data_IF_602620026149
#
_entry.id   IF_602620026149
#
_cell.length_a   1.000
_cell.length_b   1.000
_cell.length_c   1.000
_cell.angle_alpha   90.00
_cell.angle_beta   90.00
_cell.angle_gamma   90.00
#
_symmetry.space_group_name_H-M   'P 1'
#
loop_
_entity.id
_entity.type
_entity.pdbx_description
1 polymer ?
#
# COMPACT_ATOMS: atom_id res chain seq x y z
N UNK A 1 53.20 12.02 -38.24
CA UNK A 1 53.94 11.07 -37.50
C UNK A 1 53.24 9.23 -36.74
N UNK A 2 52.95 8.84 -37.36
CA UNK A 2 53.29 7.85 -38.26
C UNK A 2 53.12 6.38 -37.96
N UNK A 3 52.29 5.81 -38.24
CA UNK A 3 52.00 4.31 -38.75
C UNK A 3 51.33 3.22 -37.39
N UNK A 4 51.13 2.04 -37.92
CA UNK A 4 50.00 1.23 -38.47
C UNK A 4 49.90 -0.09 -37.72
N UNK A 5 48.69 -1.15 -38.08
CA UNK A 5 48.68 -2.68 -38.10
C UNK A 5 47.41 -2.77 -36.77
N UNK A 6 46.20 -3.36 -37.21
CA UNK A 6 45.31 -3.80 -37.67
C UNK A 6 45.39 -5.63 -37.61
N UNK A 7 44.07 -6.27 -37.63
CA UNK A 7 43.73 -7.21 -37.76
C UNK A 7 42.81 -7.63 -36.28
N UNK A 8 41.13 -7.51 -36.54
CA UNK A 8 40.80 -8.54 -37.39
C UNK A 8 39.73 -10.05 -37.16
N UNK A 9 38.56 -10.26 -37.00
CA UNK A 9 37.64 -11.35 -37.05
C UNK A 9 38.23 -12.77 -37.28
N UNK A 10 37.33 -13.90 -36.50
CA UNK A 10 36.46 -14.40 -37.10
C UNK A 10 36.30 -15.72 -36.01
N UNK A 11 34.64 -15.84 -35.58
CA UNK A 11 34.28 -17.00 -35.29
C UNK A 11 33.54 -17.58 -36.84
N UNK A 12 33.54 -19.21 -36.42
CA UNK A 12 33.58 -19.95 -37.18
C UNK A 12 32.10 -21.02 -36.48
N UNK A 13 31.78 -22.19 -37.55
CA UNK A 13 30.17 -22.82 -37.34
C UNK A 13 30.31 -23.98 -37.13
N UNK A 14 29.71 -24.74 -36.57
CA UNK A 14 29.11 -25.88 -36.86
C UNK A 14 28.55 -26.65 -35.25
N UNK A 15 27.16 -27.26 -35.37
CA UNK A 15 26.47 -27.86 -36.22
C UNK A 15 27.48 -29.71 -35.76
N UNK A 16 26.18 -30.77 -35.23
CA UNK A 16 25.32 -31.76 -35.36
C UNK A 16 25.29 -32.40 -34.31
N UNK A 17 24.21 -33.77 -34.49
CA UNK A 17 23.79 -34.61 -33.55
C UNK A 17 24.27 -35.94 -34.06
N UNK A 18 24.26 -37.17 -33.21
CA UNK A 18 23.00 -37.85 -32.96
C UNK A 18 22.80 -38.65 -31.95
N UNK A 19 21.77 -39.39 -32.20
CA UNK A 19 20.77 -40.54 -31.07
C UNK A 19 21.43 -41.90 -31.15
N UNK A 20 21.35 -42.18 -30.33
CA UNK A 20 21.14 -44.17 -30.60
C UNK A 20 20.43 -44.31 -29.29
N UNK A 21 19.65 -46.20 -29.28
CA UNK A 21 18.25 -46.62 -28.96
C UNK A 21 18.66 -47.74 -28.00
N UNK A 22 18.01 -48.03 -27.46
CA UNK A 22 17.36 -49.46 -27.03
C UNK A 22 18.23 -50.61 -26.26
N UNK A 23 17.48 -51.19 -25.24
CA UNK A 23 17.55 -52.10 -25.04
C UNK A 23 17.39 -52.78 -23.46
N UNK A 24 16.90 -52.83 -22.45
CA UNK A 24 15.88 -54.55 -22.25
C UNK A 24 16.94 -55.08 -21.69
N UNK A 25 16.21 -55.77 -20.18
CA UNK A 25 15.78 -57.14 -19.78
C UNK A 25 15.53 -57.18 -18.54
N UNK A 26 15.07 -58.44 -18.16
CA UNK A 26 14.06 -58.30 -17.18
C UNK A 26 14.83 -59.70 -16.06
N UNK A 27 14.56 -59.47 -14.49
CA UNK A 27 13.96 -60.22 -13.41
C UNK A 27 14.81 -60.37 -12.55
N UNK A 28 14.35 -61.56 -11.18
CA UNK A 28 13.10 -61.92 -11.10
C UNK A 28 12.57 -62.05 -9.86
N UNK A 29 11.25 -62.53 -9.23
CA UNK A 29 10.17 -61.99 -8.28
C UNK A 29 10.83 -63.22 -7.09
N UNK A 30 9.92 -62.77 -6.12
CA UNK A 30 9.59 -63.60 -4.76
C UNK A 30 8.69 -63.88 -4.02
N UNK A 31 7.85 -64.55 -3.55
CA UNK A 31 6.66 -65.15 -2.59
C UNK A 31 6.85 -65.64 -1.70
N UNK A 32 5.96 -65.19 -0.99
CA UNK A 32 5.30 -65.93 0.05
C UNK A 32 3.92 -64.73 1.05
N UNK A 33 3.00 -65.53 1.32
CA UNK A 33 2.09 -66.69 1.48
C UNK A 33 0.71 -66.14 2.75
N UNK A 34 -0.50 -67.12 1.54
CA UNK A 34 -1.69 -66.56 1.77
C UNK A 34 -2.21 -67.09 3.56
N UNK A 35 -2.92 -66.42 3.75
CA UNK A 35 -3.70 -66.97 5.16
C UNK A 35 -4.71 -66.25 5.42
N UNK A 36 -6.21 -67.02 4.75
CA UNK A 36 -7.21 -67.47 5.44
C UNK A 36 -8.10 -65.49 5.89
N UNK A 37 -9.33 -65.84 5.31
CA UNK A 37 -10.90 -65.63 5.70
C UNK A 37 -11.27 -64.27 5.82
N UNK A 38 -12.44 -63.63 4.80
CA UNK A 38 -13.47 -63.63 4.89
C UNK A 38 -14.48 -62.92 3.97
N UNK A 39 -15.01 -63.73 3.24
CA UNK A 39 -16.18 -62.57 2.40
C UNK A 39 -17.05 -62.05 3.57
N UNK A 40 -17.16 -60.77 3.57
CA UNK A 40 -18.14 -60.12 3.27
C UNK A 40 -18.53 -58.43 2.32
N UNK A 41 -19.72 -59.31 1.72
CA UNK A 41 -19.93 -58.18 0.51
C UNK A 41 -20.92 -57.14 1.73
N UNK A 42 -20.11 -55.78 1.19
CA UNK A 42 -21.33 -54.82 1.83
C UNK A 42 -21.16 -54.33 0.81
N UNK A 43 -22.50 -53.80 0.39
CA UNK A 43 -23.33 -52.59 -0.57
C UNK A 43 -23.60 -51.45 -0.19
N UNK A 44 -22.34 -50.70 0.09
CA UNK A 44 -22.23 -49.38 0.32
C UNK A 44 -22.58 -47.89 -0.81
N UNK A 45 -23.32 -48.04 -0.82
CA UNK A 45 -23.85 -46.67 -1.95
C UNK A 45 -23.00 -45.43 -1.48
N UNK A 46 -22.65 -44.79 -3.32
CA UNK A 46 -21.50 -43.90 -3.55
C UNK A 46 -22.36 -42.72 -2.49
N UNK A 47 -22.32 -42.44 -1.52
CA UNK A 47 -22.70 -40.98 -1.50
C UNK A 47 -22.03 -39.76 -1.65
N UNK A 48 -22.24 -38.95 -2.50
CA UNK A 48 -22.25 -37.93 -3.19
C UNK A 48 -21.59 -36.85 -2.13
N UNK A 49 -20.07 -36.76 -1.75
CA UNK A 49 -19.63 -35.37 -1.35
C UNK A 49 -19.33 -34.18 -1.98
N UNK A 50 -20.17 -33.56 -1.87
CA UNK A 50 -19.53 -32.68 -2.04
C UNK A 50 -18.69 -31.80 -1.74
N UNK A 51 -17.60 -31.28 -2.53
CA UNK A 51 -16.33 -30.79 -2.89
C UNK A 51 -16.95 -29.26 -1.97
N UNK A 52 -17.02 -29.37 -0.79
CA UNK A 52 -16.69 -28.35 0.35
C UNK A 52 -15.00 -27.88 0.26
N UNK A 53 -14.92 -26.98 -0.11
CA UNK A 53 -13.87 -26.32 0.14
C UNK A 53 -13.27 -25.93 1.35
N UNK A 54 -12.61 -26.79 2.05
CA UNK A 54 -12.25 -26.12 3.45
C UNK A 54 -10.77 -25.70 3.46
N UNK A 55 -10.42 -24.42 3.38
CA UNK A 55 -9.43 -24.37 3.31
C UNK A 55 -8.31 -24.19 4.43
N UNK A 56 -7.77 -24.98 4.95
CA UNK A 56 -6.95 -25.16 6.70
C UNK A 56 -6.97 -23.75 7.35
N UNK A 57 -7.59 -23.85 8.49
CA UNK A 57 -7.29 -22.92 9.47
C UNK A 57 -6.05 -22.66 10.04
N UNK A 58 -5.28 -21.74 9.02
CA UNK A 58 -3.92 -21.05 9.71
C UNK A 58 -3.20 -20.85 8.18
N UNK A 59 -3.64 -20.79 7.08
CA UNK A 59 -2.57 -20.27 6.20
C UNK A 59 -2.42 -19.03 6.09
N UNK A 60 -0.85 -18.55 6.87
CA UNK A 60 -0.73 -16.65 6.83
C UNK A 60 -1.01 -16.14 5.98
N UNK A 61 -1.90 -15.69 5.38
CA UNK A 61 -2.04 -14.49 4.32
C UNK A 61 -1.15 -13.83 3.88
N UNK A 62 -0.47 -13.82 2.88
CA UNK A 62 1.15 -12.71 2.46
C UNK A 62 -0.05 -11.18 2.50
N UNK A 63 0.87 -10.21 2.82
CA UNK A 63 0.76 -8.85 3.16
C UNK A 63 1.35 -8.15 2.22
N UNK A 64 -0.20 -7.17 2.14
CA UNK A 64 0.25 -5.98 0.98
C UNK A 64 -0.28 -4.44 1.81
N UNK A 65 0.62 -3.83 1.29
CA UNK A 65 1.15 -2.59 1.53
C UNK A 65 0.84 -1.48 0.72
N UNK A 66 -0.18 -0.74 0.60
CA UNK A 66 -0.45 0.63 -0.22
C UNK A 66 -0.78 1.99 0.28
N UNK A 67 0.00 2.68 0.16
CA UNK A 67 -0.51 4.49 0.52
C UNK A 67 -0.54 5.14 -0.36
N UNK A 68 -1.93 5.90 -0.37
CA UNK A 68 -2.08 6.98 -1.44
C UNK A 68 -2.18 8.17 -0.93
N UNK A 69 -2.06 8.96 -1.55
CA UNK A 69 -1.72 10.29 -1.49
C UNK A 69 -3.06 11.42 -0.83
N UNK A 70 -3.34 12.11 0.10
CA UNK A 70 -4.65 12.39 -0.06
C UNK A 70 -4.67 14.06 -1.15
N UNK A 71 -5.64 13.90 -2.43
CA UNK A 71 -5.34 14.38 -3.46
C UNK A 71 -6.49 15.14 -3.45
N UNK A 72 -8.00 14.48 -2.86
CA UNK A 72 -9.32 15.04 -3.10
C UNK A 72 -10.11 14.74 -4.08
N UNK A 73 -8.94 14.37 -5.15
CA UNK A 73 -9.46 14.18 -6.58
C UNK A 73 -8.88 12.88 -7.21
N UNK A 74 -9.66 11.58 -7.22
CA UNK A 74 -9.14 10.85 -7.55
C UNK A 74 -9.83 10.57 -9.28
N UNK A 75 -8.46 10.50 -10.26
CA UNK A 75 -9.28 10.28 -11.47
C UNK A 75 -9.25 8.74 -11.80
N UNK A 76 -10.11 8.51 -12.81
CA UNK A 76 -10.77 7.32 -13.84
C UNK A 76 -9.31 6.80 -13.84
N UNK A 77 -7.91 6.83 -14.45
CA UNK A 77 -6.98 6.63 -14.84
C UNK A 77 -6.11 5.80 -12.96
N UNK A 78 -6.27 7.03 -12.28
CA UNK A 78 -6.21 5.78 -10.90
C UNK A 78 -6.84 4.83 -10.10
N UNK A 79 -7.87 5.04 -10.47
CA UNK A 79 -9.35 4.11 -10.59
C UNK A 79 -9.31 2.70 -11.19
N UNK A 80 -9.28 3.05 -12.52
CA UNK A 80 -9.01 1.83 -13.58
C UNK A 80 -7.48 1.14 -13.40
N UNK A 81 -6.68 1.95 -13.75
CA UNK A 81 -5.18 1.33 -13.55
C UNK A 81 -4.85 0.67 -12.26
N UNK A 82 -5.07 1.16 -10.91
CA UNK A 82 -4.84 0.77 -9.38
C UNK A 82 -5.49 0.26 -9.01
N UNK A 83 -6.68 1.15 -8.08
CA UNK A 83 -7.68 1.30 -6.86
C UNK A 83 -8.41 -0.44 -7.32
N UNK A 84 -8.99 -0.20 -8.50
CA UNK A 84 -10.00 -1.44 -8.81
C UNK A 84 -9.27 -2.95 -8.67
N UNK A 85 -7.86 -2.53 -9.06
CA UNK A 85 -7.50 -4.20 -8.75
C UNK A 85 -6.72 -4.81 -7.37
N UNK A 86 -6.62 -3.45 -6.73
CA UNK A 86 -6.22 -3.34 -5.10
C UNK A 86 -6.90 -3.98 -4.77
N UNK A 87 -8.49 -3.79 -4.94
CA UNK A 87 -9.69 -4.15 -4.11
C UNK A 87 -9.59 -5.55 -3.84
N UNK A 88 -9.43 -5.98 -5.22
CA UNK A 88 -9.70 -7.66 -5.61
C UNK A 88 -8.85 -8.38 -4.81
N UNK A 89 -7.61 -8.04 -4.12
CA UNK A 89 -6.57 -8.67 -3.51
C UNK A 89 -7.05 -8.69 -1.90
N UNK A 90 -7.57 -7.87 -1.33
CA UNK A 90 -8.27 -7.88 -0.03
C UNK A 90 -8.77 -9.25 0.14
N UNK A 91 -9.59 -9.92 -0.70
CA UNK A 91 -9.88 -11.29 -0.17
C UNK A 91 -8.66 -12.19 0.04
N UNK A 92 -7.84 -12.02 -0.92
CA UNK A 92 -6.52 -12.99 -0.89
C UNK A 92 -5.68 -12.84 -0.14
N UNK A 93 -5.24 -11.86 0.35
CA UNK A 93 -4.11 -11.17 1.40
C UNK A 93 -4.71 -10.43 2.57
N UNK A 94 -3.60 -10.36 3.38
CA UNK A 94 -4.01 -9.47 4.87
C UNK A 94 -3.58 -7.99 4.20
N UNK A 95 -4.65 -7.26 4.03
CA UNK A 95 -3.95 -5.73 3.08
C UNK A 95 -4.06 -4.60 4.22
N UNK A 96 -3.39 -3.76 4.46
CA UNK A 96 -3.19 -2.06 4.95
C UNK A 96 -3.37 -1.21 3.73
N UNK A 97 -4.65 -0.51 3.82
CA UNK A 97 -4.78 0.80 2.93
C UNK A 97 -4.68 1.89 3.89
N UNK A 98 -3.81 2.91 3.51
CA UNK A 98 -3.77 3.98 4.31
C UNK A 98 -3.49 5.16 3.39
N UNK A 99 -4.07 6.01 4.07
CA UNK A 99 -4.27 7.97 3.04
C UNK A 99 -2.41 8.51 3.90
N UNK A 100 -1.84 8.46 2.99
CA UNK A 100 -0.23 8.90 3.50
C UNK A 100 -0.32 10.11 3.39
N UNK A 101 -1.27 11.25 4.45
CA UNK A 101 -1.00 12.66 5.09
C UNK A 101 0.36 13.36 5.59
N UNK A 102 0.94 12.55 6.55
CA UNK A 102 2.71 12.86 6.67
C UNK A 102 3.74 12.91 5.18
N UNK A 103 3.35 12.23 4.01
CA UNK A 103 3.69 12.71 3.00
C UNK A 103 3.32 14.19 1.99
N UNK A 104 1.98 13.77 2.08
CA UNK A 104 1.16 15.62 1.77
C UNK A 104 2.11 16.80 2.03
N UNK A 105 2.51 16.78 3.42
CA UNK A 105 3.14 18.16 3.48
C UNK A 105 4.37 18.19 3.53
N UNK A 106 5.70 17.09 2.70
CA UNK A 106 6.19 17.45 1.72
C UNK A 106 7.15 18.65 0.80
N UNK A 107 5.53 18.83 0.07
CA UNK A 107 5.45 19.91 -0.40
C UNK A 107 4.65 20.83 0.07
N UNK A 108 4.51 22.24 -0.29
CA UNK A 108 3.38 23.24 -0.56
C UNK A 108 2.15 22.37 -0.27
N UNK A 109 1.55 22.91 0.73
CA UNK A 109 0.24 21.94 1.00
C UNK A 109 -0.59 23.58 1.20
N UNK A 110 -2.11 23.21 1.13
CA UNK A 110 -3.00 24.03 1.97
C UNK A 110 -3.61 23.30 3.40
N UNK A 111 -3.58 23.67 4.43
CA UNK A 111 -3.86 23.25 5.70
C UNK A 111 -5.05 22.87 5.53
N UNK A 112 -5.89 24.03 5.21
CA UNK A 112 -7.76 24.40 5.05
C UNK A 112 -8.20 22.86 4.72
N UNK A 113 -7.27 22.27 3.64
CA UNK A 113 -8.25 21.16 3.11
C UNK A 113 -7.33 20.30 3.11
N UNK A 114 -6.13 19.44 3.69
CA UNK A 114 -5.65 18.88 3.91
C UNK A 114 -6.21 17.87 4.70
N UNK A 115 -7.32 18.19 5.66
CA UNK A 115 -8.32 17.11 6.51
C UNK A 115 -9.08 16.82 5.17
N UNK A 116 -10.11 17.92 4.75
CA UNK A 116 -10.69 17.23 3.82
C UNK A 116 -10.52 16.66 2.87
N UNK A 117 -9.27 16.87 1.92
CA UNK A 117 -8.59 15.49 1.41
C UNK A 117 -8.22 14.47 1.48
N UNK A 118 -8.11 14.23 2.93
CA UNK A 118 -7.89 13.15 3.84
C UNK A 118 -8.99 12.41 3.98
N UNK A 119 -10.14 12.76 4.50
CA UNK A 119 -11.26 12.30 4.45
C UNK A 119 -12.43 11.98 3.19
N UNK A 120 -12.14 12.56 2.49
CA UNK A 120 -12.76 12.41 0.60
C UNK A 120 -11.49 11.37 0.56
N UNK A 121 -10.31 11.41 0.49
CA UNK A 121 -9.93 10.21 -0.31
C UNK A 121 -10.37 8.78 0.50
N UNK A 122 -10.49 8.98 1.93
CA UNK A 122 -10.95 7.92 2.53
C UNK A 122 -11.85 7.22 2.26
N UNK A 123 -12.90 7.93 2.38
CA UNK A 123 -14.11 7.42 1.55
C UNK A 123 -14.48 7.01 0.14
N UNK A 124 -13.51 7.97 -0.27
CA UNK A 124 -13.49 7.68 -1.92
C UNK A 124 -13.06 6.16 -1.82
N UNK A 125 -11.83 5.46 -1.37
CA UNK A 125 -11.41 4.20 -1.35
C UNK A 125 -12.69 3.14 -0.63
N UNK A 126 -13.37 3.88 0.14
CA UNK A 126 -14.41 3.09 0.68
C UNK A 126 -15.42 2.35 -0.21
N UNK A 127 -15.95 3.81 -1.22
CA UNK A 127 -16.92 3.87 -2.04
C UNK A 127 -16.02 2.84 -3.33
N UNK A 128 -15.00 2.76 -3.58
CA UNK A 128 -14.72 1.82 -4.31
C UNK A 128 -14.52 0.65 -4.32
N UNK A 129 -14.61 0.21 -3.02
CA UNK A 129 -15.44 -0.88 -2.54
C UNK A 129 -14.30 -2.11 -1.44
N UNK A 130 -13.54 -1.10 -1.18
CA UNK A 130 -12.17 -1.49 0.19
C UNK A 130 -13.53 -1.97 1.34
N UNK A 131 -13.69 -2.83 1.94
CA UNK A 131 -13.76 -3.29 3.15
C UNK A 131 -13.42 -3.84 3.83
N UNK A 132 -13.55 -2.39 5.39
CA UNK A 132 -13.01 -2.48 6.30
C UNK A 132 -12.92 -3.58 7.42
N UNK A 133 -13.92 -4.34 7.10
CA UNK A 133 -13.88 -6.27 7.52
C UNK A 133 -12.78 -6.91 7.59
N UNK A 134 -12.16 -6.50 5.65
CA UNK A 134 -11.21 -7.43 5.08
C UNK A 134 -10.01 -6.59 5.05
N UNK A 135 -9.79 -5.51 5.01
CA UNK A 135 -8.64 -4.61 5.04
C UNK A 135 -8.75 -3.82 5.87
N UNK A 136 -7.45 -3.17 6.65
CA UNK A 136 -7.51 -2.12 7.66
C UNK A 136 -6.78 -1.19 6.62
N UNK A 137 -8.27 -0.04 6.66
CA UNK A 137 -8.11 1.11 6.03
C UNK A 137 -8.10 2.83 7.33
N UNK A 138 -6.47 3.08 7.34
CA UNK A 138 -6.54 4.28 7.95
C UNK A 138 -5.48 5.77 7.86
N UNK A 139 -5.43 7.08 8.38
CA UNK A 139 -4.34 7.57 8.26
C UNK A 139 -3.31 7.37 8.57
N UNK A 140 -2.40 7.92 7.76
CA UNK A 140 -0.87 7.28 8.22
C UNK A 140 -0.74 8.24 9.90
N UNK A 141 -0.92 9.74 9.87
CA UNK A 141 -0.82 10.02 11.10
C UNK A 141 -1.05 9.88 12.43
N UNK A 142 -2.09 8.33 12.23
CA UNK A 142 -3.26 8.21 13.53
C UNK A 142 -2.03 6.99 14.01
N UNK A 143 -1.16 6.48 13.37
CA UNK A 143 -0.28 5.37 14.03
C UNK A 143 1.06 6.06 13.79
N UNK A 144 1.55 6.24 15.37
CA UNK A 144 2.61 7.16 15.56
C UNK A 144 3.82 5.97 15.04
N UNK A 145 4.16 4.74 14.73
CA UNK A 145 4.94 3.86 14.55
C UNK A 145 5.77 4.28 13.59
N UNK A 146 4.94 4.97 12.35
CA UNK A 146 5.17 5.30 11.03
C UNK A 146 6.37 6.54 11.24
N UNK A 147 6.80 7.45 12.15
CA UNK A 147 7.25 8.49 12.40
C UNK A 147 8.76 7.61 13.59
N UNK A 148 8.11 7.01 14.07
CA UNK A 148 9.23 6.50 14.96
C UNK A 148 10.34 5.58 14.50
N UNK A 149 9.79 4.53 13.45
CA UNK A 149 10.71 4.07 12.70
C UNK A 149 11.47 4.52 11.74
N UNK A 150 10.99 5.56 10.76
CA UNK A 150 11.08 6.75 9.92
C UNK A 150 12.84 7.18 10.77
N UNK A 151 12.74 7.66 11.78
CA UNK A 151 13.50 7.73 12.68
C UNK A 151 14.46 6.93 13.13
N UNK A 152 14.70 5.66 13.60
CA UNK A 152 15.00 4.83 13.52
C UNK A 152 16.27 4.24 12.14
N UNK A 153 15.23 4.13 11.14
CA UNK A 153 15.93 4.02 9.78
C UNK A 153 16.83 5.10 9.28
N UNK A 154 16.34 6.54 9.84
CA UNK A 154 17.53 6.88 9.03
C UNK A 154 18.44 7.14 10.22
N UNK A 155 18.74 6.74 11.14
CA UNK A 155 20.11 6.49 11.20
C UNK A 155 20.73 5.80 10.89
N UNK A 156 20.14 4.37 10.17
CA UNK A 156 21.10 3.42 9.14
C UNK A 156 21.03 3.84 7.43
N UNK A 157 20.28 5.06 7.06
CA UNK A 157 20.67 5.57 6.08
C UNK A 157 21.37 6.79 5.66
N UNK A 158 22.31 6.44 4.56
CA UNK A 158 23.55 7.19 4.04
C UNK A 158 22.77 8.36 3.56
N UNK A 159 23.60 9.40 3.78
CA UNK A 159 22.19 10.63 3.16
C UNK A 159 23.09 11.09 1.87
N UNK A 160 24.18 10.09 0.88
CA UNK A 160 24.37 10.09 -0.33
C UNK A 160 23.57 9.14 -1.00
N UNK A 161 22.79 8.55 -0.24
CA UNK A 161 21.22 7.56 -0.79
C UNK A 161 20.46 8.39 -1.45
N UNK A 162 20.32 9.62 -0.46
CA UNK A 162 18.96 10.11 -0.85
C UNK A 162 19.29 11.32 -1.73
N UNK A 163 20.33 11.54 -1.47
CA UNK A 163 20.73 12.62 -2.51
C UNK A 163 20.65 12.34 -4.34
N UNK A 164 20.62 10.84 -4.44
CA UNK A 164 20.39 10.21 -5.80
C UNK A 164 19.55 10.31 -6.29
N UNK A 165 18.47 9.72 -5.46
CA UNK A 165 16.84 10.15 -6.03
C UNK A 165 16.83 10.96 -6.69
N UNK A 166 16.22 10.43 -7.74
CA UNK A 166 15.64 11.37 -9.38
C UNK A 166 14.52 12.52 -8.95
N UNK A 167 13.57 11.57 -7.84
CA UNK A 167 12.14 12.74 -7.38
C UNK A 167 12.80 13.34 -6.34
N UNK A 168 13.65 13.83 -5.94
CA UNK A 168 14.42 14.54 -5.03
C UNK A 168 14.99 15.79 -5.82
N UNK A 169 15.52 15.48 -7.07
CA UNK A 169 16.68 16.50 -7.39
C UNK A 169 15.55 17.09 -8.16
N UNK A 170 14.27 16.28 -9.41
CA UNK A 170 13.58 17.11 -9.76
C UNK A 170 12.51 17.74 -8.77
N UNK A 171 12.06 17.58 -7.89
CA UNK A 171 11.14 18.36 -7.32
C UNK A 171 11.67 19.06 -6.43
N UNK A 172 13.31 19.21 -5.89
CA UNK A 172 13.70 20.52 -5.36
C UNK A 172 14.34 21.08 -6.47
N UNK A 173 14.33 21.40 -7.57
CA UNK A 173 14.52 21.76 -8.96
C UNK A 173 13.32 22.77 -8.81
N UNK A 174 11.63 22.31 -8.79
CA UNK A 174 10.75 22.81 -8.91
C UNK A 174 10.13 24.04 -7.77
N UNK A 175 10.86 23.50 -6.10
CA UNK A 175 10.23 24.21 -5.49
C UNK A 175 11.49 25.62 -5.11
N UNK A 176 12.97 25.07 -5.80
CA UNK A 176 14.12 26.17 -5.63
C UNK A 176 14.72 25.79 -4.64
N UNK A 177 16.00 25.50 -5.34
CA UNK A 177 17.12 24.30 -4.35
C UNK A 177 16.95 25.34 -2.61
N UNK A 178 17.15 26.62 -2.80
CA UNK A 178 16.94 26.94 -1.19
C UNK A 178 15.93 26.39 0.03
N UNK A 179 14.80 26.65 -0.54
CA UNK A 179 13.38 26.61 -0.08
C UNK A 179 13.00 24.80 -0.02
N UNK A 180 14.13 24.01 -0.45
CA UNK A 180 13.32 22.32 -0.24
C UNK A 180 13.79 21.88 1.26
N UNK A 181 12.48 21.93 1.93
CA UNK A 181 12.28 21.06 3.48
C UNK A 181 13.39 19.53 3.40
N UNK A 182 13.49 19.62 4.54
CA UNK A 182 14.24 18.42 5.09
C UNK A 182 13.19 17.22 4.79
N UNK A 183 11.93 16.91 4.87
CA UNK A 183 11.22 16.62 4.49
C UNK A 183 10.95 16.07 3.14
N UNK A 184 11.68 16.74 2.15
CA UNK A 184 11.20 16.31 0.87
C UNK A 184 12.69 15.63 0.47
N UNK A 185 13.97 15.62 1.13
CA UNK A 185 14.96 14.86 1.08
C UNK A 185 14.66 13.06 1.94
N UNK A 186 13.85 13.67 2.81
CA UNK A 186 13.64 12.08 4.20
C UNK A 186 12.66 11.72 3.72
N UNK A 187 11.75 11.69 2.80
CA UNK A 187 10.33 11.02 2.79
C UNK A 187 10.47 9.84 2.12
N UNK A 188 11.61 9.70 1.60
CA UNK A 188 11.52 8.14 1.06
C UNK A 188 12.33 6.94 2.36
N UNK A 189 12.65 7.45 3.34
CA UNK A 189 12.66 6.70 4.80
C UNK A 189 11.85 6.68 4.82
N UNK A 190 10.87 7.77 5.17
CA UNK A 190 9.30 7.65 5.72
C UNK A 190 9.01 6.52 5.10
N UNK A 191 8.49 6.42 3.64
CA UNK A 191 7.76 5.51 2.91
C UNK A 191 8.86 4.39 3.10
N UNK A 192 9.79 3.67 3.59
CA UNK A 192 10.52 2.66 3.70
C UNK A 192 9.86 2.45 5.07
N UNK A 193 9.43 3.20 5.98
CA UNK A 193 8.70 2.93 7.31
C UNK A 193 7.49 2.72 7.02
N UNK A 194 6.71 3.23 6.33
CA UNK A 194 5.54 2.67 5.96
C UNK A 194 5.13 1.43 5.36
N UNK A 195 6.09 0.72 4.87
CA UNK A 195 6.12 -0.45 4.39
C UNK A 195 6.13 -1.25 5.74
N UNK A 196 8.37 -1.10 6.00
CA UNK A 196 8.41 -2.35 6.80
C UNK A 196 7.73 -2.72 7.95
N UNK A 197 7.13 -1.63 8.66
CA UNK A 197 6.18 -2.14 9.80
C UNK A 197 5.15 -3.55 9.67
N UNK A 198 4.80 -3.66 8.41
CA UNK A 198 3.54 -4.46 8.55
C UNK A 198 4.20 -5.81 8.33
N UNK A 199 5.37 -5.83 7.99
CA UNK A 199 6.51 -6.93 7.34
C UNK A 199 5.61 -7.45 5.99
N UNK A 200 5.58 -6.48 4.85
CA UNK A 200 4.88 -7.25 4.17
C UNK A 200 5.66 -7.99 2.88
N UNK A 201 4.90 -9.14 2.43
CA UNK A 201 5.12 -9.83 1.12
C UNK A 201 5.41 -9.17 -0.02
N UNK A 202 3.99 -8.58 -0.39
CA UNK A 202 3.86 -7.18 -1.82
C UNK A 202 3.37 -5.75 -1.45
N UNK A 203 4.53 -5.02 -2.24
CA UNK A 203 4.45 -3.75 -2.32
C UNK A 203 3.64 -3.22 -3.91
N UNK A 204 2.02 -2.70 -4.20
CA UNK A 204 1.95 -2.50 -5.47
C UNK A 204 2.39 -0.84 -5.51
N UNK A 205 3.59 -1.01 -6.74
CA UNK A 205 4.22 0.41 -6.92
C UNK A 205 4.32 0.55 -8.55
N UNK A 206 3.36 1.90 -8.78
CA UNK A 206 3.83 2.41 -9.96
C UNK A 206 5.55 2.67 -10.52
N UNK A 207 5.56 2.47 -11.64
CA UNK A 207 6.78 2.59 -12.71
C UNK A 207 7.94 3.70 -11.85
N UNK A 208 7.16 4.78 -11.55
CA UNK A 208 7.90 6.16 -11.09
C UNK A 208 8.01 5.96 -9.45
N UNK A 209 7.57 4.74 -8.89
CA UNK A 209 8.28 4.53 -7.21
C UNK A 209 8.73 3.34 -6.83
N UNK A 210 9.78 2.75 -8.19
CA UNK A 210 10.16 1.50 -8.21
C UNK A 210 11.94 1.84 -7.78
N UNK A 211 12.31 3.28 -7.70
CA UNK A 211 13.71 3.43 -7.26
C UNK A 211 13.27 3.76 -5.55
N UNK A 212 12.25 4.05 -4.69
CA UNK A 212 12.12 4.04 -3.58
C UNK A 212 11.71 2.79 -2.66
N UNK A 213 11.24 1.91 -3.40
CA UNK A 213 10.95 0.64 -3.12
C UNK A 213 12.21 -0.32 -3.35
N UNK A 214 13.22 -0.16 -4.31
CA UNK A 214 14.82 -0.41 -4.05
C UNK A 214 15.26 0.54 -2.76
N UNK A 215 15.03 1.17 -2.37
CA UNK A 215 15.77 2.17 -1.21
C UNK A 215 15.06 1.62 0.10
N UNK A 216 14.14 1.09 -0.05
CA UNK A 216 13.31 0.34 1.32
C UNK A 216 13.81 -0.82 1.55
N UNK A 217 14.36 -1.90 -0.23
CA UNK A 217 14.88 -3.25 0.28
C UNK A 217 16.44 -3.15 0.57
N UNK A 218 17.03 -2.35 0.17
CA UNK A 218 18.44 -2.11 0.66
C UNK A 218 18.51 -1.58 2.18
N UNK A 219 17.36 -1.06 2.63
CA UNK A 219 17.66 -0.41 4.40
C UNK A 219 16.67 -1.79 5.28
N UNK A 220 15.79 -2.17 4.39
CA UNK A 220 15.77 -3.58 4.82
C UNK A 220 16.70 -4.94 5.48
N UNK A 221 17.70 -4.80 4.68
CA UNK A 221 18.67 -5.66 4.02
C UNK A 221 19.51 -5.49 5.20
N UNK A 222 19.87 -3.58 4.95
CA UNK A 222 20.79 -3.40 5.68
C UNK A 222 20.82 -3.36 7.21
N UNK A 223 19.44 -3.21 7.76
CA UNK A 223 19.22 -2.90 9.29
C UNK A 223 19.18 -4.75 9.54
N UNK A 224 18.33 -5.73 8.66
CA UNK A 224 18.82 -7.00 9.09
C UNK A 224 20.25 -7.13 9.05
N UNK A 225 21.59 -7.02 8.43
CA UNK A 225 22.72 -6.98 8.41
C UNK A 225 23.42 -6.90 9.77
N UNK A 226 22.94 -4.96 10.25
CA UNK A 226 23.12 -4.31 11.80
C UNK A 226 22.98 -5.09 12.20
N UNK A 227 21.74 -5.43 12.83
CA UNK A 227 21.21 -6.00 13.82
C UNK A 227 20.29 -6.96 13.64
N UNK A 228 19.92 -7.55 13.07
CA UNK A 228 19.32 -9.14 12.95
C UNK A 228 20.21 -10.51 13.84
N UNK A 229 19.70 -11.55 13.17
CA UNK A 229 20.19 -12.65 12.91
C UNK A 229 20.72 -13.01 14.47
N UNK A 230 22.26 -13.66 14.45
CA UNK A 230 22.29 -14.36 16.71
C UNK A 230 22.22 -13.02 17.06
N UNK A 231 22.73 -11.43 16.68
CA UNK A 231 22.84 -10.55 17.25
C UNK A 231 21.58 -10.23 18.38
N UNK A 232 20.12 -9.87 17.36
CA UNK A 232 19.08 -9.79 18.00
C UNK A 232 18.56 -11.03 19.04
N UNK A 233 18.87 -12.28 18.21
CA UNK A 233 18.81 -13.37 19.72
C UNK A 233 19.30 -13.35 20.67
N UNK A 234 20.51 -12.43 20.55
CA UNK A 234 21.30 -13.13 22.12
C UNK A 234 20.56 -11.68 23.38
N UNK A 235 19.91 -10.55 22.66
CA UNK A 235 18.80 -9.90 23.04
C UNK A 235 17.50 -10.30 23.31
N UNK A 236 17.14 -11.50 23.12
CA UNK A 236 15.70 -12.13 23.36
C UNK A 236 15.27 -11.72 22.16
N UNK A 237 15.78 -11.84 20.83
CA UNK A 237 14.80 -11.65 19.68
C UNK A 237 14.78 -13.04 18.82
N UNK A 238 13.33 -13.47 17.99
CA UNK A 238 13.28 -14.15 17.14
C UNK A 238 14.57 -15.15 16.70
N UNK A 239 15.85 -14.93 16.34
CA UNK A 239 16.80 -15.00 15.61
C UNK A 239 16.11 -14.93 14.11
N UNK A 240 17.00 -14.30 13.23
CA UNK A 240 16.98 -14.17 11.81
C UNK A 240 16.71 -12.70 11.96
N UNK A 241 16.26 -12.18 10.82
CA UNK A 241 16.32 -11.13 9.90
C UNK A 241 14.85 -10.00 10.91
N UNK A 242 15.29 -8.60 11.30
CA UNK A 242 13.99 -8.24 12.12
C UNK A 242 12.84 -7.64 10.59
N UNK A 243 13.10 -7.50 9.50
CA UNK A 243 12.31 -7.26 8.15
C UNK A 243 12.62 -7.99 7.35
N UNK A 244 11.43 -9.00 6.88
CA UNK A 244 11.10 -9.09 5.21
C UNK A 244 11.52 -7.85 4.13
N UNK A 245 11.73 -8.47 3.24
CA UNK A 245 12.21 -7.66 2.14
C UNK A 245 11.46 -7.81 1.34
N UNK A 246 10.72 -6.75 0.85
CA UNK A 246 9.74 -6.50 0.16
C UNK A 246 9.75 -6.75 -1.24
N UNK A 247 8.84 -7.25 -1.98
CA UNK A 247 8.61 -7.71 -3.60
C UNK A 247 8.17 -7.07 -4.29
N UNK A 248 8.02 -6.25 -5.42
CA UNK A 248 7.02 -5.63 -5.76
C UNK A 248 6.23 -6.27 -7.32
N UNK A 249 4.80 -5.86 -6.35
CA UNK A 249 3.25 -6.37 -7.06
C UNK A 249 3.34 -5.59 -8.18
N UNK A 250 3.94 -6.27 -9.34
CA UNK A 250 3.17 -5.35 -10.84
C UNK A 250 1.99 -5.93 -11.22
N UNK A 251 1.01 -5.22 -10.55
CA UNK A 251 -0.41 -5.81 -11.48
C UNK A 251 -0.12 -5.88 -12.90
N UNK A 252 -1.00 -6.75 -13.05
CA UNK A 252 -1.13 -7.51 -14.60
C UNK A 252 -1.66 -6.72 -15.20
N UNK A 253 -1.03 -5.97 -16.60
CA UNK A 253 -0.62 -4.71 -17.37
C UNK A 253 -1.92 -3.79 -16.98
N UNK A 254 -2.35 -2.98 -15.95
CA UNK A 254 -3.63 -1.95 -15.42
C UNK A 254 -3.93 -1.49 -16.95
N UNK A 255 -4.95 -1.09 -16.81
CA UNK A 255 -5.50 -0.33 -17.95
C UNK A 255 -5.03 0.98 -17.55
N UNK A 256 -4.00 1.28 -18.55
CA UNK A 256 -3.03 2.67 -18.90
C UNK A 256 -3.83 3.35 -19.35
N UNK A 257 -4.62 4.33 -18.54
CA UNK A 257 -5.52 5.31 -18.94
C UNK A 257 -5.01 6.86 -19.65
N UNK A 258 -4.88 6.84 -20.47
CA UNK A 258 -4.72 8.05 -21.37
C UNK A 258 -5.63 9.71 -21.22
N UNK A 259 -4.61 10.24 -21.53
CA UNK A 259 -5.45 12.22 -21.70
C UNK A 259 -6.49 11.74 -22.76
N UNK A 260 -7.89 12.75 -22.48
CA UNK A 260 -8.91 12.82 -23.05
C UNK A 260 -8.08 13.86 -23.97
N UNK A 261 -7.32 14.48 -23.70
CA UNK A 261 -6.81 15.54 -24.90
C UNK A 261 -5.60 15.22 -25.16
N UNK A 262 -4.83 14.56 -25.18
CA UNK A 262 -3.27 13.49 -25.78
C UNK A 262 -3.66 12.21 -25.28
N UNK A 263 -3.50 11.35 -26.48
CA UNK A 263 -3.79 10.11 -26.33
C UNK A 263 -2.20 9.15 -25.64
N UNK A 264 -1.34 10.13 -26.06
CA UNK A 264 0.25 9.43 -25.44
C UNK A 264 0.25 9.55 -24.55
N UNK A 265 -0.06 10.62 -23.77
CA UNK A 265 0.13 11.28 -22.34
C UNK A 265 -1.32 10.52 -21.29
N UNK A 266 -0.40 10.11 -20.16
CA UNK A 266 -0.96 9.25 -19.48
C UNK A 266 -1.60 10.67 -18.33
N UNK A 267 -3.37 10.01 -18.39
CA UNK A 267 -4.11 10.45 -17.34
C UNK A 267 -3.14 11.18 -16.15
N UNK A 268 -3.48 12.90 -15.80
CA UNK A 268 -2.74 12.86 -14.46
C UNK A 268 -3.52 14.15 -13.89
N UNK A 269 -3.34 13.56 -12.45
CA UNK A 269 -3.80 15.15 -11.58
C UNK A 269 -3.18 16.36 -11.76
N UNK A 270 -1.97 16.24 -12.43
CA UNK A 270 -1.35 17.49 -12.83
C UNK A 270 -1.07 18.21 -13.97
N UNK A 271 -1.87 17.72 -14.96
CA UNK A 271 -2.81 18.54 -16.04
C UNK A 271 -3.15 19.43 -15.60
N UNK A 272 -2.61 21.21 -16.70
CA UNK A 272 -3.09 22.13 -16.18
C UNK A 272 -4.94 21.81 -16.44
N UNK A 273 -5.07 20.94 -18.09
CA UNK A 273 -6.81 20.89 -18.21
C UNK A 273 -7.23 20.28 -17.53
N UNK A 274 -8.31 20.58 -17.16
CA UNK A 274 -9.39 19.37 -16.09
C UNK A 274 -10.34 18.85 -17.50
N UNK A 275 -10.00 18.88 -18.76
CA UNK A 275 -10.88 18.19 -19.63
C UNK A 275 -9.78 17.43 -20.19
N UNK A 276 -8.74 16.81 -19.54
CA UNK A 276 -7.51 16.07 -19.96
C UNK A 276 -8.07 14.37 -19.06
N UNK A 277 -9.01 14.93 -17.97
CA UNK A 277 -9.24 13.87 -17.16
C UNK A 277 -10.80 13.80 -17.09
N UNK A 278 -10.77 12.60 -16.19
CA UNK A 278 -12.65 12.42 -15.78
C UNK A 278 -12.21 12.32 -14.22
N UNK A 279 -12.57 12.86 -13.23
CA UNK A 279 -12.42 12.64 -11.80
C UNK A 279 -13.97 11.40 -11.59
N UNK A 280 -13.52 10.97 -10.48
CA UNK A 280 -14.63 9.98 -9.98
C UNK A 280 -15.97 10.72 -9.22
N UNK A 281 -15.71 11.53 -9.40
CA UNK A 281 -17.29 12.50 -8.37
C UNK A 281 -17.48 13.74 -9.01
N UNK A 282 -16.93 13.66 -10.96
CA UNK A 282 -17.27 14.38 -11.74
C UNK A 282 -18.89 13.91 -12.09
N UNK A 283 -19.55 14.82 -12.18
CA UNK A 283 -21.39 15.06 -12.08
C UNK A 283 -21.61 14.88 -13.71
N UNK A 284 -22.69 14.27 -14.13
CA UNK A 284 -23.21 13.59 -15.43
C UNK A 284 -22.51 14.76 -17.05
N UNK A 285 -23.06 15.52 -15.98
CA UNK A 285 -22.81 16.83 -17.40
C UNK A 285 -21.16 17.37 -17.42
N UNK A 286 -20.02 17.25 -16.76
CA UNK A 286 -18.84 17.04 -16.62
C UNK A 286 -18.72 16.00 -17.28
N UNK A 287 -18.97 14.52 -17.28
CA UNK A 287 -18.72 13.62 -17.93
C UNK A 287 -18.39 13.52 -19.14
N UNK A 288 -20.07 14.23 -19.74
CA UNK A 288 -20.70 14.23 -20.84
C UNK A 288 -20.07 15.51 -21.82
N UNK A 289 -19.62 16.34 -21.03
CA UNK A 289 -18.95 17.71 -22.19
C UNK A 289 -17.43 17.16 -21.70
N UNK A 290 -16.65 16.29 -20.69
CA UNK A 290 -15.53 16.19 -21.58
C UNK A 290 -15.38 15.32 -22.22
N UNK A 291 -16.12 14.01 -22.61
CA UNK A 291 -15.97 13.12 -23.74
C UNK A 291 -16.37 13.76 -24.89
N UNK A 292 -17.92 14.60 -25.37
CA UNK A 292 -17.92 15.40 -26.42
C UNK A 292 -16.90 15.74 -26.77
N UNK A 293 -15.66 16.42 -25.93
CA UNK A 293 -14.61 17.46 -26.58
C UNK A 293 -13.65 16.74 -26.19
N UNK A 294 -13.25 15.45 -26.04
CA UNK A 294 -12.18 14.43 -25.96
C UNK A 294 -11.38 14.48 -27.67
N UNK A 295 -10.18 14.36 -27.75
CA UNK A 295 -9.45 14.09 -28.96
C UNK A 295 -10.36 12.92 -29.00
N UNK A 296 -10.16 12.61 -30.83
CA UNK A 296 -10.79 11.92 -31.60
C UNK A 296 -9.65 11.84 -33.03
N UNK A 297 -9.79 11.03 -33.78
CA UNK A 297 -9.00 10.67 -35.26
C UNK A 297 -10.45 10.72 -36.26
N UNK A 298 -10.18 11.21 -37.24
CA UNK A 298 -11.37 11.44 -38.54
C UNK A 298 -11.04 10.25 -39.38
N UNK A 299 -10.48 8.47 -38.83
CA UNK A 299 -10.53 7.39 -39.41
C UNK A 299 -11.84 6.83 -39.41
N UNK A 300 -12.25 5.73 -40.65
CA UNK A 300 -13.51 5.81 -40.44
C UNK A 300 -13.19 4.46 -39.32
N UNK A 301 -14.82 4.02 -38.75
CA UNK A 301 -14.35 2.78 -37.76
C UNK A 301 -13.69 2.94 -36.45
N UNK A 302 -14.05 2.05 -35.36
CA UNK A 302 -13.29 1.77 -34.43
C UNK A 302 -12.58 0.74 -33.99
N UNK A 303 -11.20 0.92 -33.44
CA UNK A 303 -10.23 -0.81 -34.15
C UNK A 303 -9.50 -0.36 -32.74
N UNK A 304 -8.40 -1.41 -32.08
CA UNK A 304 -7.96 -1.74 -30.97
C UNK A 304 -6.47 -1.89 -31.63
N UNK A 305 -5.55 -1.47 -30.75
CA UNK A 305 -4.61 -1.77 -30.95
C UNK A 305 -3.80 -0.98 -32.31
N UNK A 306 -4.08 -0.39 -32.98
CA UNK A 306 -3.34 0.64 -33.78
C UNK A 306 -2.50 1.69 -33.51
N UNK A 307 -1.41 2.08 -33.52
CA UNK A 307 -0.22 2.54 -32.71
C UNK A 307 -0.73 4.13 -33.36
N UNK A 308 -1.25 4.15 -34.30
CA UNK A 308 -1.45 5.83 -35.05
C UNK A 308 -2.84 6.41 -34.88
N UNK A 309 -3.60 5.45 -33.63
CA UNK A 309 -4.51 5.72 -33.25
C UNK A 309 -4.41 5.92 -31.55
N UNK A 310 -3.95 6.28 -31.32
CA UNK A 310 -3.83 6.42 -29.58
C UNK A 310 -5.10 6.67 -28.93
N UNK A 311 -5.94 7.53 -29.54
CA UNK A 311 -7.22 8.44 -28.63
C UNK A 311 -8.24 7.03 -28.99
N UNK A 312 -8.18 6.45 -30.42
CA UNK A 312 -9.40 5.33 -30.11
C UNK A 312 -8.86 4.35 -29.17
N UNK A 313 -7.46 3.61 -29.56
CA UNK A 313 -7.13 2.53 -28.51
C UNK A 313 -7.63 2.91 -26.66
N UNK A 314 -7.46 4.50 -26.35
CA UNK A 314 -7.83 4.55 -24.97
C UNK A 314 -9.08 4.86 -24.92
N UNK A 315 -10.03 5.40 -25.92
CA UNK A 315 -11.27 5.62 -25.41
C UNK A 315 -12.35 3.52 -25.26
N UNK A 316 -11.72 3.36 -26.46
CA UNK A 316 -12.72 1.94 -26.44
C UNK A 316 -11.67 0.90 -25.34
N UNK A 317 -10.66 1.23 -24.62
CA UNK A 317 -10.37 0.51 -23.45
C UNK A 317 -10.72 1.26 -22.52
N UNK A 318 -11.25 2.27 -22.48
CA UNK A 318 -12.60 2.65 -21.28
C UNK A 318 -13.22 2.20 -21.35
N UNK A 319 -14.40 2.41 -22.54
CA UNK A 319 -15.23 1.23 -22.66
C UNK A 319 -15.57 0.28 -22.15
N UNK A 320 -14.64 -0.49 -22.51
CA UNK A 320 -14.58 -2.39 -22.60
C UNK A 320 -14.51 -2.32 -20.87
N UNK A 321 -13.05 -1.72 -19.68
CA UNK A 321 -12.78 -1.52 -18.65
C UNK A 321 -14.51 -1.20 -18.09
N UNK A 322 -15.36 -0.18 -17.92
CA UNK A 322 -16.45 0.07 -17.39
C UNK A 322 -17.80 -0.85 -17.61
N UNK A 323 -17.53 -0.99 -18.66
CA UNK A 323 -18.93 -1.80 -19.73
C UNK A 323 -18.51 -3.68 -18.83
N UNK A 324 -17.63 -3.88 -18.77
CA UNK A 324 -17.34 -5.77 -18.40
C UNK A 324 -17.12 -6.27 -19.72
N UNK A 325 -17.27 -5.87 -20.80
CA UNK A 325 -17.34 -6.63 -21.81
C UNK A 325 -15.92 -6.95 -22.44
N UNK A 326 -15.72 -8.28 -23.00
CA UNK A 326 -14.46 -8.75 -23.42
C UNK A 326 -13.64 -7.91 -24.81
N UNK A 327 -12.45 -7.52 -24.69
CA UNK A 327 -11.93 -7.15 -25.79
C UNK A 327 -12.70 -7.21 -27.74
N UNK A 328 -13.41 -8.72 -27.51
CA UNK A 328 -13.35 -9.09 -28.94
C UNK A 328 -15.13 -8.32 -28.95
N UNK A 329 -15.77 -8.30 -27.74
CA UNK A 329 -17.08 -7.71 -27.54
C UNK A 329 -17.23 -6.11 -28.22
N UNK A 330 -16.30 -5.70 -27.35
CA UNK A 330 -16.23 -4.27 -28.05
C UNK A 330 -15.95 -4.29 -29.29
N UNK A 331 -14.77 -4.49 -29.62
CA UNK A 331 -14.42 -4.74 -31.21
C UNK A 331 -15.46 -4.78 -32.46
N UNK A 332 -16.14 -6.06 -31.95
CA UNK A 332 -17.34 -6.52 -33.13
C UNK A 332 -18.55 -5.38 -32.89
N UNK A 333 -18.91 -4.80 -31.59
CA UNK A 333 -20.14 -3.70 -31.22
C UNK A 333 -19.75 -2.54 -32.13
N UNK A 334 -18.46 -1.95 -31.78
CA UNK A 334 -18.07 -0.59 -32.13
C UNK A 334 -17.10 -0.66 -33.32
N UNK A 335 -16.82 -1.38 -34.07
CA UNK A 335 -16.37 -1.49 -35.28
C UNK A 335 -17.01 -0.28 -36.50
N UNK A 336 -18.09 -0.78 -36.59
CA UNK A 336 -18.82 0.01 -37.66
C UNK A 336 -19.14 1.67 -37.55
N UNK A 337 -19.32 1.98 -35.91
CA UNK A 337 -19.62 2.94 -34.72
C UNK A 337 -18.88 4.35 -35.79
N UNK A 338 -19.87 5.60 -35.66
CA UNK A 338 -19.29 7.01 -35.82
C UNK A 338 -18.80 7.01 -34.45
N UNK A 339 -17.71 8.47 -34.18
CA UNK A 339 -17.36 9.21 -33.14
C UNK A 339 -18.62 9.71 -32.11
N UNK A 340 -19.45 10.22 -33.60
CA UNK A 340 -20.97 10.33 -33.48
C UNK A 340 -22.06 9.94 -32.14
N UNK A 341 -22.05 8.57 -32.42
CA UNK A 341 -22.40 7.28 -31.90
C UNK A 341 -21.72 7.14 -30.89
N UNK A 342 -20.52 6.49 -30.74
CA UNK A 342 -19.58 5.81 -29.25
C UNK A 342 -19.66 7.03 -28.37
N UNK A 343 -19.36 8.19 -28.84
CA UNK A 343 -19.41 8.78 -27.55
C UNK A 343 -20.57 9.21 -26.74
N UNK A 344 -21.69 9.26 -27.02
CA UNK A 344 -22.56 9.10 -26.16
C UNK A 344 -22.84 7.95 -25.53
N UNK A 345 -22.41 6.27 -25.94
CA UNK A 345 -22.68 5.20 -25.48
C UNK A 345 -21.96 5.29 -24.43
N UNK A 346 -20.27 5.61 -24.59
CA UNK A 346 -19.32 5.80 -23.76
C UNK A 346 -19.66 6.86 -22.47
N UNK A 347 -20.18 8.06 -22.50
CA UNK A 347 -20.72 8.76 -21.61
C UNK A 347 -21.76 7.72 -20.89
N UNK A 348 -22.47 7.34 -21.36
CA UNK A 348 -23.87 6.75 -20.92
C UNK A 348 -23.23 5.34 -19.68
N UNK A 349 -22.18 4.63 -19.86
CA UNK A 349 -21.55 3.58 -19.71
C UNK A 349 -20.21 4.07 -18.30
N UNK A 350 -19.92 5.33 -18.92
CA UNK A 350 -19.46 6.26 -17.59
C UNK A 350 -19.96 6.63 -16.10
N UNK A 351 -21.44 7.20 -17.07
CA UNK A 351 -22.06 7.46 -15.93
C UNK A 351 -22.64 6.25 -15.28
N UNK A 352 -23.14 5.34 -15.71
CA UNK A 352 -23.97 4.50 -15.09
C UNK A 352 -22.80 3.34 -14.29
N UNK A 353 -21.64 3.70 -14.50
CA UNK A 353 -20.15 2.90 -13.63
C UNK A 353 -19.90 3.26 -12.44
N UNK A 354 -20.13 4.84 -12.92
CA UNK A 354 -19.08 5.95 -11.47
C UNK A 354 -20.62 6.32 -10.83
N UNK A 355 -21.61 6.11 -11.16
CA UNK A 355 -22.52 6.45 -9.98
C UNK A 355 -22.93 5.89 -8.86
N UNK A 356 -22.84 4.23 -8.92
CA UNK A 356 -23.51 3.95 -7.52
C UNK A 356 -21.93 4.46 -6.53
N UNK A 357 -20.69 4.77 -7.15
CA UNK A 357 -19.40 4.73 -5.92
C UNK A 357 -19.79 6.32 -5.62
N UNK A 358 -20.14 7.08 -6.52
CA UNK A 358 -20.85 8.46 -6.49
C UNK A 358 -22.15 8.82 -4.88
N UNK A 359 -23.04 7.40 -5.03
CA UNK A 359 -24.10 7.54 -3.78
C UNK A 359 -23.13 7.18 -2.89
N UNK A 360 -22.65 5.85 -2.81
CA UNK A 360 -21.81 5.44 -2.05
C UNK A 360 -20.92 6.15 -1.33
N UNK A 361 -20.26 7.44 -1.96
CA UNK A 361 -19.35 8.13 -1.57
C UNK A 361 -19.67 9.22 -0.58
N UNK A 362 -21.39 9.90 -0.61
CA UNK A 362 -22.05 10.51 -0.25
C UNK A 362 -22.51 10.28 1.12
N UNK A 363 -23.14 8.72 0.79
CA UNK A 363 -23.72 8.58 2.00
C UNK A 363 -22.47 8.00 3.13
N UNK A 364 -21.45 8.09 2.82
CA UNK A 364 -19.78 7.97 3.80
C UNK A 364 -19.44 9.44 4.35
N UNK A 365 -19.31 10.19 3.08
CA UNK A 365 -19.40 11.73 3.85
C UNK A 365 -19.50 12.39 4.51
N UNK A 366 -21.73 12.04 4.18
CA UNK A 366 -22.42 12.61 5.19
C UNK A 366 -22.81 12.16 6.36
N UNK A 367 -21.81 10.70 6.69
CA UNK A 367 -22.16 9.86 8.01
C UNK A 367 -20.79 10.14 8.38
N UNK A 368 -20.10 11.72 9.30
CA UNK A 368 -19.22 11.49 9.79
C UNK A 368 -18.46 10.57 10.48
N UNK A 369 -19.58 10.23 11.40
CA UNK A 369 -19.07 9.53 12.68
C UNK A 369 -18.69 8.00 12.17
N UNK A 370 -19.62 7.37 11.55
CA UNK A 370 -18.90 6.42 10.85
C UNK A 370 -17.53 6.33 10.27
N UNK A 371 -17.46 6.98 9.56
CA UNK A 371 -16.10 7.09 8.36
C UNK A 371 -15.11 7.34 9.62
N UNK A 372 -14.88 8.57 10.44
CA UNK A 372 -14.14 8.26 12.07
C UNK A 372 -14.08 7.14 12.71
N UNK A 373 -14.84 6.61 12.81
CA UNK A 373 -14.89 4.99 13.85
C UNK A 373 -14.07 4.19 12.78
N UNK A 374 -14.26 3.94 11.50
CA UNK A 374 -13.87 3.34 10.43
C UNK A 374 -12.18 3.60 10.23
N UNK A 375 -11.89 4.76 10.64
CA UNK A 375 -10.26 4.80 10.12
C UNK A 375 -10.01 4.86 11.84
N UNK A 376 -10.85 5.38 13.12
CA UNK A 376 -10.17 4.64 14.40
C UNK A 376 -9.88 3.29 14.21
N UNK A 377 -10.86 2.22 13.76
CA UNK A 377 -10.62 1.04 14.49
C UNK A 377 -9.68 0.79 13.62
N UNK A 378 -9.20 0.87 12.01
CA UNK A 378 -8.67 0.40 11.28
C UNK A 378 -7.25 0.89 11.73
N UNK A 379 -7.04 2.22 12.34
CA UNK A 379 -5.48 2.54 12.69
C UNK A 379 -5.64 2.07 14.02
N UNK A 380 -6.32 1.31 14.50
CA UNK A 380 -5.72 0.38 15.98
C UNK A 380 -5.77 -0.82 15.56
N UNK A 381 -5.92 -1.64 14.68
CA UNK A 381 -5.82 -2.79 13.64
C UNK A 381 -4.07 -2.44 13.36
N UNK A 382 -3.88 -1.85 12.52
CA UNK A 382 -2.93 -0.98 12.09
C UNK A 382 -1.11 -1.28 13.11
N UNK A 383 -1.83 -0.31 14.29
CA UNK A 383 -1.22 -0.27 15.45
C UNK A 383 -0.45 -1.27 16.17
N UNK A 384 -1.17 -2.39 16.26
CA UNK A 384 -1.38 -3.72 16.75
C UNK A 384 0.03 -4.27 16.48
N UNK A 385 -0.44 -4.13 14.83
CA UNK A 385 0.70 -5.06 13.92
C UNK A 385 2.21 -4.01 14.01
N UNK A 386 1.82 -3.13 13.90
CA UNK A 386 3.04 -1.76 13.63
C UNK A 386 3.68 -1.82 14.70
N UNK A 387 3.48 -1.77 15.82
CA UNK A 387 3.75 -1.44 17.27
C UNK A 387 4.71 -3.16 17.84
N UNK A 388 4.75 -4.16 17.38
CA UNK A 388 5.39 -5.15 17.16
C UNK A 388 6.47 -5.39 16.74
N UNK A 389 6.75 -5.24 15.11
CA UNK A 389 7.69 -4.94 14.67
C UNK A 389 8.57 -3.70 14.71
N UNK A 390 7.80 -2.42 15.08
CA UNK A 390 8.99 -1.18 16.07
C UNK A 390 9.76 -1.58 17.59
N UNK A 391 8.59 -2.30 18.41
CA UNK A 391 9.34 -2.86 19.29
C UNK A 391 10.84 -3.72 19.17
N UNK A 392 10.07 -4.45 18.03
CA UNK A 392 11.67 -5.44 17.65
C UNK A 392 12.87 -4.76 17.49
N UNK A 393 12.51 -3.61 16.83
CA UNK A 393 13.77 -2.83 16.23
C UNK A 393 14.25 -2.11 17.21
N UNK A 394 13.55 -1.85 18.12
CA UNK A 394 13.93 -0.50 19.28
C UNK A 394 15.00 -2.07 20.21
N UNK A 395 14.37 -3.08 20.17
CA UNK A 395 15.35 -4.27 21.27
C UNK A 395 16.56 -4.39 20.55
N UNK A 396 16.11 -4.46 19.51
CA UNK A 396 17.65 -5.13 18.19
C UNK A 396 18.58 -3.95 18.40
N UNK A 397 18.05 -2.76 18.33
CA UNK A 397 19.03 -1.69 18.45
C UNK A 397 19.51 -1.08 19.64
N UNK A 398 19.19 -1.91 20.93
CA UNK A 398 19.64 -1.46 22.25
C UNK A 398 19.10 -0.55 23.30
N UNK A 399 17.53 -0.06 22.87
CA UNK A 399 17.09 0.85 23.44
C UNK A 399 16.64 0.10 24.12
N UNK A 400 15.92 0.99 25.99
CA UNK A 400 15.57 0.60 26.88
C UNK A 400 14.34 0.69 27.10
N UNK A 401 14.26 -0.55 27.29
CA UNK A 401 12.45 -1.13 27.27
C UNK A 401 11.50 0.20 27.89
N UNK A 402 10.68 0.62 27.35
CA UNK A 402 9.68 1.10 28.49
C UNK A 402 8.53 0.22 28.38
N UNK A 403 8.25 0.10 29.74
CA UNK A 403 6.96 -1.06 29.90
C UNK A 403 6.22 -0.40 29.92
N UNK A 404 5.15 0.39 28.79
CA UNK A 404 3.87 0.80 28.71
C UNK A 404 3.17 -0.44 29.08
N UNK A 405 2.27 0.02 30.07
CA UNK A 405 1.16 -1.33 29.79
C UNK A 405 0.41 -1.28 28.54
N UNK A 406 0.15 -2.29 28.13
CA UNK A 406 -0.40 -3.15 27.11
C UNK A 406 -1.54 -3.61 28.02
N UNK A 407 -2.97 -2.73 27.74
CA UNK A 407 -4.01 -2.78 28.08
C UNK A 407 -4.43 -4.52 27.51
N UNK A 408 -4.18 -5.54 27.77
CA UNK A 408 -4.40 -6.49 28.00
C UNK A 408 -5.22 -7.19 28.84
N UNK A 409 -6.41 -6.86 28.68
CA UNK A 409 -7.88 -7.47 29.67
C UNK A 409 -7.61 -8.77 30.49
N UNK A 410 -6.82 -8.82 31.67
CA UNK A 410 -6.93 -10.09 31.96
C UNK A 410 -7.99 -10.30 32.60
N UNK A 411 -8.56 -11.85 32.12
CA UNK A 411 -9.52 -12.43 32.40
C UNK A 411 -8.65 -13.24 33.36
N UNK A 412 -9.12 -12.36 35.17
CA UNK A 412 -8.50 -13.28 36.11
C UNK A 412 -9.29 -14.44 36.41
N UNK A 413 -8.60 -15.76 35.61
CA UNK A 413 -8.81 -17.14 36.58
C UNK A 413 -8.73 -17.30 37.86
N UNK A 414 -9.81 -16.89 38.58
CA UNK A 414 -9.47 -17.34 39.84
C UNK A 414 -9.57 -18.67 39.87
N UNK A 415 -8.26 -19.19 40.57
CA UNK A 415 -7.96 -20.58 40.72
C UNK A 415 -7.63 -20.52 42.52
N UNK A 416 -8.84 -21.37 43.06
CA UNK A 416 -8.75 -21.30 44.40
C UNK A 416 -7.69 -22.43 44.88
N UNK A 417 -6.69 -22.13 45.58
CA UNK A 417 -5.88 -22.90 46.05
C UNK A 417 -6.10 -22.63 47.78
N UNK A 418 -6.32 -24.27 47.94
CA UNK A 418 -6.77 -24.56 49.45
C UNK A 418 -5.98 -24.29 50.47
N UNK A 419 -6.20 -24.06 51.13
CA UNK A 419 -5.12 -23.43 52.81
C UNK A 419 -4.10 -24.63 52.87
N UNK A 420 -2.68 -24.71 53.15
CA UNK A 420 -2.31 -25.22 53.95
C UNK A 420 -1.65 -24.00 54.79
N UNK A 421 -1.46 -24.32 56.05
CA UNK A 421 -1.06 -23.42 57.27
C UNK A 421 0.35 -23.73 57.64
N UNK A 422 0.88 -22.17 57.22
CA UNK A 422 2.37 -22.12 57.89
C UNK A 422 2.72 -20.40 57.96
N UNK A 423 2.37 -20.49 59.60
CA UNK A 423 2.63 -18.87 60.97
C UNK A 423 3.84 -18.33 59.84
N UNK A 424 3.95 -16.53 59.17
CA UNK A 424 4.84 -16.13 58.84
C UNK A 424 3.87 -15.00 59.96
N UNK A 425 5.27 -14.34 60.56
CA UNK A 425 5.66 -12.86 61.53
C UNK A 425 5.46 -12.28 61.07
N UNK A 426 4.13 -11.27 60.98
CA UNK A 426 3.50 -10.21 60.72
C UNK A 426 4.84 -8.86 61.18
N UNK A 427 5.63 -8.13 59.95
CA UNK A 427 6.38 -6.70 60.11
C UNK A 427 5.57 -5.66 59.26
N UNK A 428 4.75 -5.27 59.86
CA UNK A 428 4.34 -3.79 59.91
C UNK A 428 5.00 -2.51 59.58
N UNK A 429 4.71 -2.09 57.84
CA UNK A 429 4.96 -0.13 57.89
C UNK A 429 4.41 0.88 58.73
N UNK A 430 4.90 1.44 59.46
CA UNK A 430 3.61 2.79 59.65
C UNK A 430 3.40 3.57 58.63
N UNK A 431 1.95 3.93 58.74
CA UNK A 431 1.41 4.90 58.02
C UNK A 431 1.63 6.16 59.06
N UNK A 432 2.38 6.99 58.45
CA UNK A 432 2.31 8.84 58.46
C UNK A 432 1.47 9.58 57.92
N UNK A 433 0.47 9.80 58.41
CA UNK A 433 -0.21 11.09 58.18
C UNK A 433 -0.51 11.91 59.06
N UNK A 434 -0.12 12.80 58.77
CA UNK A 434 -0.73 14.15 59.47
C UNK A 434 -0.58 15.56 59.06
N UNK A 435 -1.51 15.62 58.48
CA UNK A 435 -1.83 17.12 57.45
C UNK A 435 -1.73 18.86 58.53
N UNK A 436 -1.79 20.09 58.47
CA UNK A 436 -2.30 20.86 58.35
C UNK A 436 -2.21 21.77 57.41
N UNK A 437 -3.21 22.20 57.24
CA UNK A 437 -3.53 23.89 56.09
C UNK A 437 -2.64 24.69 56.28
N UNK A 438 -2.78 25.62 55.57
CA UNK A 438 -2.89 27.15 55.71
C UNK A 438 -3.37 27.60 53.86
N UNK A 439 -4.14 28.06 53.57
CA UNK A 439 -4.38 29.43 52.49
C UNK A 439 -3.40 30.24 53.14
N UNK A 440 -2.67 30.90 51.36
CA UNK A 440 -2.83 32.43 51.92
C UNK A 440 -1.86 32.94 50.36
N UNK A 441 -2.23 33.06 49.11
CA UNK A 441 -1.98 34.20 48.58
C UNK A 441 -2.42 35.88 48.51
N UNK A 442 -1.25 36.95 48.80
CA UNK A 442 -1.27 37.21 47.59
C UNK A 442 0.30 38.17 46.74
N UNK A 443 0.13 38.56 45.80
CA UNK A 443 0.74 39.61 44.91
C UNK A 443 2.31 40.06 44.45
N UNK A 444 2.60 40.26 43.45
CA UNK A 444 3.58 41.21 43.02
C UNK A 444 4.86 40.95 42.65
N UNK A 445 5.52 40.82 41.95
CA UNK A 445 6.66 41.65 41.59
C UNK A 445 6.86 41.79 39.66
N UNK A 446 7.15 43.02 39.70
CA UNK A 446 6.86 43.25 38.17
C UNK A 446 8.88 44.15 38.50
N UNK A 447 9.14 44.35 37.01
CA UNK A 447 9.80 44.99 36.21
C UNK A 447 11.61 44.63 36.50
N UNK A 448 11.81 44.20 35.53
CA UNK A 448 13.23 44.61 34.87
C UNK A 448 12.78 44.65 32.80
N UNK A 449 12.53 46.30 32.50
CA UNK A 449 12.26 46.49 31.06
C UNK A 449 13.88 46.89 30.34
N UNK A 450 14.03 46.88 29.25
CA UNK A 450 15.13 47.99 28.66
C UNK A 450 14.77 47.85 27.21
N UNK A 451 14.00 48.97 26.57
CA UNK A 451 14.11 49.73 25.58
C UNK A 451 13.91 49.11 24.04
N UNK A 452 12.75 50.19 23.56
CA UNK A 452 12.72 49.61 21.81
C UNK A 452 13.42 50.91 21.55
N UNK A 453 14.16 50.88 20.11
CA UNK A 453 14.04 52.23 19.45
C UNK A 453 13.93 51.18 17.72
N UNK A 454 13.18 51.77 16.93
CA UNK A 454 12.21 52.72 16.75
C UNK A 454 12.49 53.40 15.29
N UNK A 455 12.66 52.99 14.18
CA UNK A 455 12.21 53.67 12.85
C UNK A 455 12.01 52.72 11.77
N UNK A 456 11.01 52.84 10.88
CA UNK A 456 10.03 53.98 10.46
C UNK A 456 9.83 53.85 8.80
N UNK A 457 8.41 53.87 8.87
CA UNK A 457 8.04 53.78 7.59
C UNK A 457 8.63 54.15 5.72
N UNK A 458 8.41 53.45 5.09
CA UNK A 458 8.43 53.61 3.82
C UNK A 458 7.85 52.21 3.12
#
# INVERSE_FOLDING_TARGET
MGRSLLFSHLFTLNSTAPCFASSVLRGPRLIPSIRNQSFRCICSVPKSESLGSENPPNAVKKRIVSGVQPTGSIHLGNYLGAIRNWIQLQDKHETFFFIVDLHAITLPYDASQLLKATKDTAALYLACGVDPSKASVFIQSHVAAHIELMWLLSAATPIGWLNKMIQFKEKSRKVGDENVGVALLTYPVLMASDILLYQPDLVPVGEDQKQHLELTRELAERVNYLYGGKKWKKLGGRNGPLFKVPEPLIPPAGARIMSLTDGLSKMSKSAPSDQSRINLLDPKEAISNKIKRCKTDSFIGLEFDNPDRPECNNLLSIYQLVSGKTKQDVAEECQSMSWGTFKPLLTDALVAHLHPIQVRYEEIISDSDYLDKVLAEGAKKAADVANVTLHNVYQAMGFSRSTLPTTTTTTTMTRTISSCSTTVTLFLPHCFFAGTYSRLLPSDWSVFGLKRTGFGSR
#
